data_IF_238455006253
#
_entry.id   IF_238455006253
#
_cell.length_a   1.000
_cell.length_b   1.000
_cell.length_c   1.000
_cell.angle_alpha   90.00
_cell.angle_beta   90.00
_cell.angle_gamma   90.00
#
_symmetry.space_group_name_H-M   'P 1'
#
loop_
_entity.id
_entity.type
_entity.pdbx_description
1 polymer ?
#
# COMPACT_ATOMS: atom_id res chain seq x y z
N UNK A 1 -62.71 -16.59 -7.69
CA UNK A 1 -62.18 -15.37 -8.41
C UNK A 1 -60.51 -14.99 -7.66
N UNK A 2 -59.28 -15.80 -7.33
CA UNK A 2 -58.47 -15.53 -6.79
C UNK A 2 -57.93 -14.84 -6.22
N UNK A 3 -57.28 -14.52 -5.23
CA UNK A 3 -56.83 -13.55 -4.14
C UNK A 3 -55.32 -13.62 -5.00
N UNK A 4 -55.10 -11.83 -5.21
CA UNK A 4 -53.88 -11.30 -5.46
C UNK A 4 -53.16 -10.72 -4.27
N UNK A 5 -52.68 -11.71 -3.51
CA UNK A 5 -51.51 -11.47 -2.61
C UNK A 5 -50.05 -10.92 -2.83
N UNK A 6 -50.36 -9.33 -3.16
CA UNK A 6 -49.01 -9.02 -3.50
C UNK A 6 -48.05 -8.57 -2.30
N UNK A 7 -46.87 -9.81 -2.33
CA UNK A 7 -45.94 -9.90 -1.49
C UNK A 7 -45.15 -8.73 -1.86
N UNK A 8 -44.82 -7.68 -1.01
CA UNK A 8 -44.33 -7.00 -1.24
C UNK A 8 -42.95 -7.25 -0.66
N UNK A 9 -41.69 -8.27 -1.32
CA UNK A 9 -40.52 -8.54 -1.17
C UNK A 9 -39.61 -7.24 -0.88
N UNK A 10 -39.03 -6.60 -0.26
CA UNK A 10 -38.43 -5.87 0.62
C UNK A 10 -37.07 -6.77 0.39
N UNK A 11 -36.08 -5.75 -0.92
CA UNK A 11 -35.46 -6.61 -1.40
C UNK A 11 -34.35 -5.86 -0.26
N UNK A 12 -33.82 -6.65 0.36
CA UNK A 12 -32.82 -6.38 1.52
C UNK A 12 -31.61 -6.53 0.47
N UNK A 13 -31.13 -5.28 -0.09
CA UNK A 13 -29.61 -5.61 -0.65
C UNK A 13 -28.66 -5.58 0.30
N UNK A 14 -28.16 -6.03 0.73
CA UNK A 14 -26.99 -6.48 1.77
C UNK A 14 -25.83 -6.17 0.83
N UNK A 15 -25.46 -4.96 0.92
CA UNK A 15 -24.01 -4.49 0.34
C UNK A 15 -22.81 -5.53 1.15
N UNK A 16 -22.58 -6.32 0.41
CA UNK A 16 -21.64 -7.35 0.80
C UNK A 16 -20.29 -6.33 0.29
N UNK A 17 -19.96 -5.36 1.44
CA UNK A 17 -18.62 -4.72 1.52
C UNK A 17 -17.57 -6.26 1.14
N UNK A 18 -16.91 -6.45 0.59
CA UNK A 18 -16.06 -7.68 0.05
C UNK A 18 -14.65 -7.07 1.07
N UNK A 19 -14.75 -7.27 1.95
CA UNK A 19 -13.48 -6.72 2.82
C UNK A 19 -12.03 -7.81 2.07
N UNK A 20 -11.60 -7.69 1.37
CA UNK A 20 -10.41 -8.63 1.13
C UNK A 20 -9.55 -8.69 2.27
N UNK A 21 -9.28 -9.96 3.12
CA UNK A 21 -8.41 -9.60 4.51
C UNK A 21 -6.66 -8.69 3.86
N UNK A 22 -6.66 -7.79 3.96
CA UNK A 22 -5.06 -7.34 3.84
C UNK A 22 -4.38 -8.18 4.27
N UNK A 23 -3.53 -9.36 3.33
CA UNK A 23 -2.48 -10.01 3.15
C UNK A 23 -1.53 -9.40 3.92
N UNK A 24 -0.84 -9.38 4.89
CA UNK A 24 -0.33 -8.61 5.72
C UNK A 24 1.47 -8.64 4.66
N UNK A 25 2.18 -7.22 4.17
CA UNK A 25 2.80 -7.38 3.01
C UNK A 25 4.06 -6.89 4.15
N UNK A 26 5.24 -7.39 4.02
CA UNK A 26 6.32 -6.99 4.67
C UNK A 26 7.02 -5.61 3.64
N UNK A 27 6.93 -4.80 4.50
CA UNK A 27 7.57 -3.65 4.01
C UNK A 27 9.56 -3.86 4.44
N UNK A 28 9.93 -3.10 4.11
CA UNK A 28 11.74 -2.55 4.10
C UNK A 28 11.65 -1.19 3.79
N UNK A 29 13.44 -0.56 3.92
CA UNK A 29 13.25 0.46 3.46
C UNK A 29 14.82 1.04 3.00
N UNK A 30 15.06 1.51 1.69
CA UNK A 30 16.76 2.02 1.33
C UNK A 30 17.42 2.08 2.34
N UNK A 31 18.56 1.18 2.52
CA UNK A 31 20.12 1.49 3.18
C UNK A 31 20.63 2.58 2.92
N UNK A 32 21.73 2.68 3.31
CA UNK A 32 22.70 3.75 3.27
C UNK A 32 23.28 3.93 1.75
N UNK A 33 23.62 4.62 0.73
CA UNK A 33 24.53 4.71 -0.31
C UNK A 33 23.28 5.14 -1.26
N UNK A 34 21.90 5.11 -1.40
CA UNK A 34 21.30 5.40 -2.36
C UNK A 34 20.93 6.61 -2.81
N UNK A 35 20.99 7.23 -1.61
CA UNK A 35 20.81 8.87 -2.14
C UNK A 35 21.38 9.60 -3.39
N UNK A 36 20.42 10.33 -4.36
CA UNK A 36 21.49 10.99 -5.31
C UNK A 36 21.03 9.94 -6.52
N UNK A 37 21.13 8.72 -6.29
CA UNK A 37 21.15 7.72 -7.36
C UNK A 37 20.19 7.87 -7.93
N UNK A 38 19.61 7.48 -9.29
CA UNK A 38 18.18 7.17 -10.05
C UNK A 38 17.50 5.89 -10.04
N UNK A 39 16.41 6.44 -9.83
CA UNK A 39 15.45 5.84 -9.52
C UNK A 39 15.24 5.14 -11.25
N UNK A 40 14.41 3.53 -10.59
CA UNK A 40 13.80 3.26 -12.04
C UNK A 40 12.93 3.91 -13.15
N UNK A 41 12.34 5.15 -12.94
CA UNK A 41 11.31 5.92 -13.38
C UNK A 41 12.32 7.25 -13.48
N UNK A 42 13.57 7.09 -13.53
CA UNK A 42 14.66 8.45 -13.83
C UNK A 42 14.74 9.16 -12.51
N UNK A 43 14.34 9.35 -11.44
CA UNK A 43 14.33 10.58 -10.86
C UNK A 43 15.40 10.27 -10.04
N UNK A 44 15.97 11.46 -9.47
CA UNK A 44 17.01 10.85 -8.34
C UNK A 44 16.11 10.75 -7.25
N UNK A 45 16.96 10.02 -6.56
CA UNK A 45 16.27 9.31 -5.19
C UNK A 45 16.62 10.34 -4.06
N UNK A 46 15.59 10.70 -3.69
CA UNK A 46 15.43 11.44 -1.94
C UNK A 46 15.47 10.06 -0.96
N UNK A 47 16.41 9.79 -0.12
CA UNK A 47 15.93 9.11 1.20
C UNK A 47 15.15 9.76 1.95
N UNK A 48 15.27 11.04 2.17
CA UNK A 48 13.95 11.90 2.67
C UNK A 48 12.55 12.33 2.48
N UNK A 49 12.39 11.70 1.48
CA UNK A 49 10.91 12.04 0.33
C UNK A 49 9.75 10.96 0.68
N UNK A 50 8.62 11.28 0.53
CA UNK A 50 7.55 10.17 0.88
C UNK A 50 7.75 9.10 -0.13
N UNK A 51 8.48 8.34 -0.70
CA UNK A 51 8.48 7.86 -1.71
C UNK A 51 8.70 6.23 -1.34
N UNK A 52 8.64 5.44 -2.49
CA UNK A 52 8.96 3.78 -2.52
C UNK A 52 8.94 2.96 -3.64
N UNK A 53 9.82 1.65 -3.60
CA UNK A 53 9.87 0.73 -4.40
C UNK A 53 8.51 -0.53 -4.56
N UNK A 54 7.74 -0.44 -6.03
CA UNK A 54 7.03 -2.01 -5.79
C UNK A 54 7.06 -2.08 -7.17
N UNK A 55 6.92 -3.71 -7.30
CA UNK A 55 7.48 -4.53 -8.48
C UNK A 55 6.55 -4.26 -9.64
N UNK A 56 5.40 -3.89 -9.24
CA UNK A 56 3.70 -3.93 -10.10
C UNK A 56 3.68 -2.72 -10.37
N UNK A 57 3.42 -2.07 -9.60
CA UNK A 57 2.28 -0.47 -9.31
C UNK A 57 3.14 0.10 -10.53
N UNK A 58 2.35 0.92 -10.76
CA UNK A 58 2.99 1.90 -11.83
C UNK A 58 3.34 3.11 -11.39
N UNK A 59 4.33 3.57 -12.15
CA UNK A 59 5.24 4.68 -11.19
C UNK A 59 4.19 6.28 -11.24
N UNK A 60 4.34 6.56 -10.36
CA UNK A 60 3.43 7.74 -10.27
C UNK A 60 2.35 7.35 -9.07
N UNK A 61 1.80 6.11 -8.84
CA UNK A 61 0.56 5.59 -8.15
C UNK A 61 0.69 5.91 -6.69
N UNK A 62 0.41 6.47 -6.15
CA UNK A 62 -0.11 6.79 -4.26
C UNK A 62 0.03 5.60 -3.61
N UNK A 63 -0.12 5.15 -2.42
CA UNK A 63 -0.08 4.14 -2.23
C UNK A 63 0.13 4.66 -0.30
N UNK A 64 -1.13 4.21 0.77
CA UNK A 64 -1.31 4.58 1.81
C UNK A 64 -0.56 2.98 2.57
N UNK A 65 0.07 3.38 3.36
CA UNK A 65 1.51 2.04 3.92
C UNK A 65 1.07 2.68 5.91
N UNK A 66 0.61 1.44 6.22
CA UNK A 66 -0.11 1.35 7.54
C UNK A 66 0.58 0.19 7.83
N UNK A 67 1.53 0.78 8.96
CA UNK A 67 2.46 0.10 10.15
C UNK A 67 1.69 -0.85 10.40
N UNK A 68 0.91 -2.21 10.53
CA UNK A 68 0.01 -2.97 11.34
C UNK A 68 0.55 -3.42 12.55
N UNK A 69 1.36 -2.79 13.08
CA UNK A 69 1.82 -3.35 15.15
C UNK A 69 1.09 -1.73 15.84
N UNK A 70 1.65 -0.76 14.97
CA UNK A 70 1.15 0.69 16.01
C UNK A 70 0.01 1.33 15.19
N UNK A 71 -0.60 1.11 13.98
CA UNK A 71 -1.55 1.64 13.36
C UNK A 71 -0.98 3.13 12.47
N UNK A 72 0.19 3.34 12.55
CA UNK A 72 0.77 4.52 12.03
C UNK A 72 1.00 4.31 10.55
N UNK A 73 0.54 5.53 9.63
CA UNK A 73 0.54 5.29 8.07
C UNK A 73 0.90 6.75 7.45
N UNK A 74 1.31 6.23 6.38
CA UNK A 74 2.23 7.40 5.33
C UNK A 74 1.87 7.26 4.14
N UNK A 75 1.36 8.38 3.10
CA UNK A 75 1.22 8.42 1.92
C UNK A 75 2.33 8.15 1.43
N UNK A 76 3.28 7.22 0.40
CA UNK A 76 4.00 7.44 -0.67
C UNK A 76 3.45 7.41 -1.94
N UNK A 77 4.36 7.99 -2.63
CA UNK A 77 4.52 7.73 -4.45
C UNK A 77 5.35 6.52 -4.68
N UNK A 78 5.21 5.96 -5.94
CA UNK A 78 6.14 4.80 -6.25
C UNK A 78 6.37 5.55 -7.09
N UNK A 79 8.13 5.82 -7.36
CA UNK A 79 9.13 5.57 -8.08
C UNK A 79 10.37 5.10 -8.65
N UNK A 80 10.02 3.80 -7.75
CA UNK A 80 11.41 2.74 -7.89
C UNK A 80 10.60 1.65 -8.31
N UNK A 81 11.37 0.06 -8.68
CA UNK A 81 11.13 -0.96 -8.71
C UNK A 81 12.28 -2.10 -7.95
N UNK A 82 11.02 -3.10 -7.47
CA UNK A 82 11.65 -3.74 -6.52
C UNK A 82 10.38 -3.91 -5.04
N UNK A 83 10.63 -4.60 -4.26
CA UNK A 83 12.03 -5.24 -3.53
C UNK A 83 12.33 -6.08 -4.55
N UNK A 84 13.61 -6.68 -4.42
CA UNK A 84 14.18 -7.68 -5.31
C UNK A 84 14.84 -8.93 -4.34
N UNK A 85 14.47 -8.88 -2.72
CA UNK A 85 14.05 -9.57 -1.58
C UNK A 85 13.30 -10.23 -1.99
N UNK A 86 13.23 -11.43 -1.72
CA UNK A 86 12.19 -12.57 -1.48
C UNK A 86 11.25 -11.94 -0.36
N UNK A 87 9.71 -12.22 -0.27
CA UNK A 87 8.69 -11.71 0.66
C UNK A 87 8.21 -10.55 1.02
N UNK A 88 9.48 -9.28 0.47
CA UNK A 88 8.97 -7.62 1.17
C UNK A 88 7.79 -7.75 -0.27
N UNK A 89 7.22 -6.49 -0.13
CA UNK A 89 6.34 -6.34 -1.07
C UNK A 89 6.51 -5.08 -1.43
N UNK A 90 7.46 -3.74 -0.72
CA UNK A 90 7.85 -2.59 -0.68
C UNK A 90 8.72 -2.24 0.01
N UNK A 91 9.75 -1.36 -0.55
CA UNK A 91 10.83 -0.42 -0.22
C UNK A 91 10.18 0.74 0.35
N UNK A 92 10.02 1.18 1.12
CA UNK A 92 9.83 2.91 1.79
C UNK A 92 11.66 3.20 1.42
N UNK A 93 11.24 4.97 0.99
CA UNK A 93 12.58 5.99 1.64
C UNK A 93 12.64 6.14 2.93
N UNK A 94 13.57 6.36 3.52
CA UNK A 94 13.86 6.69 4.86
C UNK A 94 12.69 7.87 5.62
N UNK A 95 12.64 8.67 5.10
CA UNK A 95 11.43 9.63 5.11
C UNK A 95 10.30 8.81 5.79
N UNK A 96 9.82 7.82 4.65
CA UNK A 96 8.29 7.30 4.98
C UNK A 96 8.42 6.52 5.62
N UNK A 97 9.85 5.12 6.29
CA UNK A 97 9.93 4.43 7.10
C UNK A 97 9.89 4.98 8.13
N UNK A 98 10.68 6.10 8.62
CA UNK A 98 10.43 6.73 9.80
C UNK A 98 9.27 7.24 10.09
N UNK A 99 8.31 8.09 9.53
CA UNK A 99 6.66 8.43 9.46
C UNK A 99 6.08 6.97 10.50
N UNK A 100 6.34 6.09 9.70
CA UNK A 100 5.43 5.06 10.19
C UNK A 100 6.28 4.25 11.21
N UNK A 101 7.81 4.52 11.74
CA UNK A 101 7.93 3.50 12.91
C UNK A 101 8.40 1.91 12.15
N UNK A 102 8.90 2.02 10.84
CA UNK A 102 9.32 0.63 10.35
C UNK A 102 11.19 0.47 10.16
N UNK A 103 11.05 -0.62 10.36
CA UNK A 103 12.64 -1.09 9.79
C UNK A 103 12.23 -2.13 8.77
N UNK A 104 12.12 -2.99 9.32
CA UNK A 104 11.40 -4.01 8.32
C UNK A 104 9.97 -4.24 9.00
N UNK A 105 9.04 -4.38 9.19
CA UNK A 105 7.78 -4.53 9.81
C UNK A 105 6.77 -5.48 8.57
N UNK A 106 5.30 -5.81 9.34
CA UNK A 106 3.94 -6.06 8.21
C UNK A 106 2.93 -4.31 8.04
N UNK A 107 3.00 -4.47 6.81
CA UNK A 107 2.16 -3.27 6.79
C UNK A 107 1.08 -3.41 5.81
N UNK A 108 0.38 -3.14 5.57
CA UNK A 108 -0.93 -2.79 4.65
C UNK A 108 -0.69 -1.75 4.14
N UNK A 109 -1.24 -2.24 2.35
CA UNK A 109 -1.00 -1.46 1.28
C UNK A 109 -2.30 -1.29 0.82
N UNK A 110 -2.85 0.43 0.36
CA UNK A 110 -4.00 0.58 0.08
C UNK A 110 -3.76 1.73 -1.37
N UNK A 111 -3.83 1.25 -2.34
CA UNK A 111 -3.84 2.27 -3.45
C UNK A 111 -4.76 3.26 -3.38
N UNK A 112 -4.40 4.34 -4.10
CA UNK A 112 -5.46 5.80 -3.75
C UNK A 112 -5.98 6.21 -5.62
#
# INVERSE_FOLDING_TARGET
MLLQRLAVRAALACLVLSVTPARAEIASWYGPGFHGRLTANGERFDQNALTAAHRTLRFGTRVRVTNAATGRSVVVRINDRGPFVHGRSIDLARGAAWAIGCGTCRVALQPL
#
